data_IF_309476149104
#
_entry.id   IF_309476149104
#
_cell.length_a   1.000
_cell.length_b   1.000
_cell.length_c   1.000
_cell.angle_alpha   90.00
_cell.angle_beta   90.00
_cell.angle_gamma   90.00
#
_symmetry.space_group_name_H-M   'P 1'
#
loop_
_entity.id
_entity.type
_entity.pdbx_description
1 polymer ?
#
# COMPACT_ATOMS: atom_id res chain seq x y z
N UNK A 1 24.22 21.11 -1.94
CA UNK A 1 22.90 21.47 -2.54
C UNK A 1 23.61 22.56 -4.24
N UNK A 2 23.52 21.98 -5.03
CA UNK A 2 24.17 22.95 -6.17
C UNK A 2 23.20 24.35 -6.67
N UNK A 3 23.74 25.31 -6.94
CA UNK A 3 22.87 26.61 -6.67
C UNK A 3 21.38 26.09 -8.43
N UNK A 4 20.69 26.79 -8.29
CA UNK A 4 19.20 26.88 -9.26
C UNK A 4 19.97 27.96 -10.39
N UNK A 5 20.58 27.55 -11.29
CA UNK A 5 20.64 28.34 -12.46
C UNK A 5 20.38 27.19 -13.64
N UNK A 6 19.44 26.68 -14.18
CA UNK A 6 18.70 26.67 -15.93
C UNK A 6 17.32 26.30 -15.18
N UNK A 7 16.93 27.40 -15.93
CA UNK A 7 14.50 26.69 -15.58
C UNK A 7 14.33 26.16 -16.62
N UNK A 8 15.32 25.51 -17.85
CA UNK A 8 14.80 24.57 -19.30
C UNK A 8 15.52 23.42 -18.49
N UNK A 9 16.07 22.69 -17.80
CA UNK A 9 16.14 21.02 -18.08
C UNK A 9 15.65 20.02 -16.63
N UNK A 10 14.48 20.82 -16.43
CA UNK A 10 13.52 19.36 -15.48
C UNK A 10 12.59 19.40 -15.46
N UNK A 11 11.92 18.22 -14.70
CA UNK A 11 10.35 18.23 -14.75
C UNK A 11 9.91 19.46 -13.84
N UNK A 12 8.60 20.32 -14.63
CA UNK A 12 8.66 21.38 -14.48
C UNK A 12 7.20 20.49 -13.58
N UNK A 13 7.49 21.02 -11.94
CA UNK A 13 6.52 20.94 -11.02
C UNK A 13 5.49 22.15 -10.65
N UNK A 14 4.51 21.84 -10.90
CA UNK A 14 3.14 22.80 -10.87
C UNK A 14 2.57 22.78 -9.15
N UNK A 15 2.19 24.29 -8.65
CA UNK A 15 1.92 24.43 -7.66
C UNK A 15 -0.06 24.05 -7.62
N UNK A 16 -0.81 24.26 -8.69
CA UNK A 16 -2.06 24.09 -8.51
C UNK A 16 -2.45 23.59 -10.04
N UNK A 17 -3.75 23.62 -10.06
CA UNK A 17 -4.16 22.70 -11.37
C UNK A 17 -4.30 24.24 -12.66
N UNK A 18 -4.46 25.20 -12.35
CA UNK A 18 -4.18 26.41 -12.93
C UNK A 18 -3.40 26.42 -13.35
N UNK A 19 -1.97 26.67 -12.57
CA UNK A 19 -0.64 26.60 -12.29
C UNK A 19 -0.32 25.91 -14.14
N UNK A 20 -0.72 24.39 -13.64
CA UNK A 20 -0.61 23.31 -14.91
C UNK A 20 -1.41 23.91 -15.90
N UNK A 21 -2.60 24.43 -16.19
CA UNK A 21 -3.34 25.18 -17.58
C UNK A 21 -2.35 25.99 -17.82
N UNK A 22 -1.51 26.60 -17.59
CA UNK A 22 -0.92 27.80 -17.75
C UNK A 22 -1.58 28.89 -18.93
N UNK A 23 -2.74 29.18 -18.37
CA UNK A 23 -4.46 29.99 -19.04
C UNK A 23 -3.65 31.55 -19.06
N UNK A 24 -3.75 32.30 -20.43
CA UNK A 24 -3.86 33.78 -20.30
C UNK A 24 -3.78 34.60 -18.95
N UNK A 25 -4.87 34.36 -18.90
CA UNK A 25 -5.63 34.86 -17.61
C UNK A 25 -4.83 33.87 -16.16
N UNK A 26 -4.51 33.19 -16.01
CA UNK A 26 -3.25 32.69 -14.58
C UNK A 26 -2.54 33.48 -14.79
N UNK A 27 -1.58 33.38 -15.81
CA UNK A 27 -0.24 34.51 -15.89
C UNK A 27 -0.40 35.61 -15.73
N UNK A 28 -1.69 36.60 -15.87
CA UNK A 28 -2.07 37.85 -15.74
C UNK A 28 -2.25 38.30 -14.44
N UNK A 29 -3.22 37.10 -13.55
CA UNK A 29 -3.39 37.20 -12.30
C UNK A 29 -1.69 36.90 -11.09
N UNK A 30 -1.27 36.11 -11.61
CA UNK A 30 -0.04 35.75 -11.12
C UNK A 30 1.19 37.11 -11.21
N UNK A 31 1.39 37.85 -12.21
CA UNK A 31 1.78 39.10 -12.55
C UNK A 31 1.74 40.39 -12.01
N UNK A 32 0.77 39.94 -11.30
CA UNK A 32 -0.49 41.95 -10.90
C UNK A 32 -0.25 41.37 -8.90
N UNK A 33 0.13 42.43 -8.70
CA UNK A 33 0.03 42.38 -6.98
C UNK A 33 -1.15 43.37 -6.96
N UNK A 34 -1.86 43.62 -7.33
CA UNK A 34 -3.34 44.32 -7.58
C UNK A 34 -3.73 44.50 -9.01
N UNK A 35 -5.22 44.21 -9.16
CA UNK A 35 -6.19 44.56 -10.26
C UNK A 35 -5.59 45.94 -11.14
N UNK A 36 -5.84 45.97 -12.44
CA UNK A 36 -5.56 47.09 -13.30
C UNK A 36 -6.36 47.90 -13.12
N UNK A 37 -5.30 49.09 -13.01
CA UNK A 37 -5.93 50.71 -12.44
C UNK A 37 -5.83 50.93 -11.19
N UNK A 38 -5.83 50.28 -9.96
CA UNK A 38 -5.97 50.44 -8.74
C UNK A 38 -4.55 51.59 -8.69
N UNK A 39 -3.27 52.03 -8.67
CA UNK A 39 -2.59 52.66 -8.49
C UNK A 39 -2.74 53.96 -9.02
N UNK A 40 -2.64 53.93 -10.42
CA UNK A 40 -2.70 55.76 -11.33
C UNK A 40 -3.90 56.31 -10.65
N UNK A 41 -5.07 55.31 -9.79
CA UNK A 41 -6.36 56.44 -9.37
C UNK A 41 -6.27 57.00 -7.88
N UNK A 42 -4.92 56.63 -7.59
CA UNK A 42 -4.67 57.16 -6.57
C UNK A 42 -3.62 58.13 -6.04
N UNK A 43 -2.82 58.39 -6.96
CA UNK A 43 -1.86 58.97 -7.10
C UNK A 43 -2.01 60.90 -7.78
N UNK A 44 -3.00 61.07 -7.94
CA UNK A 44 -2.78 62.54 -8.89
C UNK A 44 -4.18 63.40 -8.36
N UNK A 45 -4.68 62.81 -7.30
CA UNK A 45 -6.22 63.54 -6.89
C UNK A 45 -5.83 64.67 -5.75
N UNK A 46 -5.43 65.94 -6.44
CA UNK A 46 -5.41 67.20 -5.55
C UNK A 46 -6.80 67.85 -5.32
N UNK A 47 -7.75 67.40 -5.65
CA UNK A 47 -8.70 68.31 -5.06
C UNK A 47 -9.82 67.83 -5.15
N UNK A 48 -10.91 67.94 -3.75
CA UNK A 48 -12.42 67.09 -3.55
C UNK A 48 -13.23 67.30 -3.88
N UNK A 49 -13.07 67.67 -4.91
CA UNK A 49 -14.32 67.67 -5.96
C UNK A 49 -14.25 66.74 -6.98
N UNK A 50 -12.31 66.42 -7.23
CA UNK A 50 -12.10 65.31 -8.28
C UNK A 50 -12.12 64.11 -6.93
N UNK A 51 -11.89 63.71 -6.09
CA UNK A 51 -12.47 62.83 -5.29
C UNK A 51 -13.72 62.36 -5.06
N UNK A 52 -14.68 63.01 -4.98
CA UNK A 52 -16.13 63.33 -5.17
C UNK A 52 -16.62 62.50 -6.20
N UNK A 53 -16.15 63.14 -7.53
CA UNK A 53 -16.56 62.65 -8.89
C UNK A 53 -16.19 60.86 -9.02
N UNK A 54 -14.97 60.85 -8.42
CA UNK A 54 -14.38 59.98 -8.32
C UNK A 54 -15.23 58.45 -7.33
N UNK A 55 -15.24 59.04 -6.01
CA UNK A 55 -16.24 57.93 -5.45
C UNK A 55 -17.29 57.88 -5.75
N UNK A 56 -18.32 58.89 -6.40
CA UNK A 56 -19.70 58.45 -6.90
C UNK A 56 -19.67 57.86 -8.31
N UNK A 57 -18.34 57.72 -9.42
CA UNK A 57 -18.14 57.41 -10.15
C UNK A 57 -17.75 55.83 -9.64
N UNK A 58 -16.98 55.68 -8.87
CA UNK A 58 -16.86 54.31 -8.22
C UNK A 58 -17.67 53.79 -7.56
N UNK A 59 -18.50 54.20 -6.84
CA UNK A 59 -19.98 53.58 -6.25
C UNK A 59 -20.53 53.37 -7.54
N UNK A 60 -20.81 53.93 -8.60
CA UNK A 60 -21.30 53.70 -9.67
C UNK A 60 -20.98 52.18 -10.00
N UNK A 61 -19.79 52.41 -10.40
CA UNK A 61 -19.16 51.26 -10.91
C UNK A 61 -19.18 50.20 -10.14
N UNK A 62 -18.78 50.34 -8.89
CA UNK A 62 -18.70 49.41 -7.63
C UNK A 62 -20.28 48.79 -7.73
N UNK A 63 -21.72 49.88 -7.51
CA UNK A 63 -22.90 49.21 -7.44
C UNK A 63 -23.47 48.60 -9.19
N UNK A 64 -22.66 48.78 -9.85
CA UNK A 64 -22.75 48.34 -11.13
C UNK A 64 -22.11 46.90 -11.54
N UNK A 65 -20.59 46.99 -10.56
CA UNK A 65 -19.93 45.35 -10.91
C UNK A 65 -19.99 44.58 -9.69
N UNK A 66 -20.37 44.86 -8.37
CA UNK A 66 -20.32 44.39 -7.70
C UNK A 66 -22.05 43.55 -7.43
N UNK A 67 -23.00 44.33 -7.50
CA UNK A 67 -24.63 44.07 -6.96
C UNK A 67 -25.13 44.10 -9.08
N UNK A 68 -24.50 44.35 -9.69
CA UNK A 68 -24.94 43.55 -11.50
C UNK A 68 -24.74 42.03 -11.13
N UNK A 69 -25.73 41.37 -11.30
CA UNK A 69 -25.81 39.97 -10.87
C UNK A 69 -24.93 39.11 -12.13
N UNK A 70 -23.51 38.30 -11.15
CA UNK A 70 -22.27 38.15 -11.89
C UNK A 70 -23.22 36.62 -12.70
N UNK A 71 -23.37 36.91 -14.02
CA UNK A 71 -24.00 36.32 -15.24
C UNK A 71 -23.07 35.00 -15.30
N UNK A 72 -23.48 34.27 -13.95
CA UNK A 72 -22.72 32.84 -14.09
C UNK A 72 -23.23 32.07 -15.84
N UNK A 73 -22.23 31.52 -16.25
CA UNK A 73 -22.71 30.82 -17.62
C UNK A 73 -23.59 29.88 -17.59
N UNK A 74 -24.15 29.77 -18.06
CA UNK A 74 -25.94 29.02 -18.68
C UNK A 74 -24.85 28.22 -18.01
N UNK A 75 -25.79 27.16 -16.80
CA UNK A 75 -25.41 25.51 -16.59
C UNK A 75 -26.81 24.70 -16.70
N UNK A 76 -26.54 23.71 -17.22
CA UNK A 76 -27.53 22.95 -18.15
C UNK A 76 -27.68 21.45 -17.45
N UNK A 77 -28.62 21.63 -16.57
CA UNK A 77 -29.24 20.26 -15.88
C UNK A 77 -29.67 19.02 -16.60
N UNK A 78 -29.11 18.17 -16.31
CA UNK A 78 -29.54 16.80 -17.21
C UNK A 78 -30.14 16.14 -16.59
N UNK A 79 -31.23 15.83 -16.80
CA UNK A 79 -31.88 14.40 -15.88
C UNK A 79 -31.69 12.97 -16.32
N UNK A 80 -31.63 11.81 -16.11
CA UNK A 80 -31.71 10.42 -16.30
C UNK A 80 -32.85 10.28 -17.55
N UNK A 81 -32.62 9.79 -18.54
CA UNK A 81 -33.29 9.59 -19.72
C UNK A 81 -34.31 8.20 -19.35
N UNK A 82 -33.26 7.15 -18.08
CA UNK A 82 -34.48 6.29 -17.72
C UNK A 82 -33.19 6.16 -15.93
N UNK A 83 -34.26 6.39 -15.13
CA UNK A 83 -33.78 6.55 -13.64
C UNK A 83 -33.58 4.94 -13.38
N UNK A 84 -32.62 4.46 -12.71
CA UNK A 84 -32.40 3.23 -12.08
C UNK A 84 -33.48 3.68 -10.86
N UNK A 85 -34.05 2.25 -10.22
CA UNK A 85 -34.71 1.94 -9.25
C UNK A 85 -34.45 2.22 -8.02
N UNK A 86 -34.39 3.09 -7.21
CA UNK A 86 -33.46 3.00 -5.76
C UNK A 86 -32.55 4.37 -5.84
N UNK A 87 -32.29 5.01 -6.84
CA UNK A 87 -31.40 5.80 -7.17
C UNK A 87 -32.06 7.45 -7.55
N UNK A 88 -31.82 8.28 -5.89
CA UNK A 88 -32.41 9.25 -5.77
C UNK A 88 -31.40 10.63 -6.43
N UNK A 89 -31.26 11.60 -7.32
CA UNK A 89 -30.25 12.34 -7.83
C UNK A 89 -29.94 13.10 -6.78
N UNK A 90 -28.49 12.91 -6.37
CA UNK A 90 -27.32 13.91 -4.90
C UNK A 90 -27.53 13.23 -4.00
N UNK A 91 -28.65 11.86 -3.78
CA UNK A 91 -28.21 11.12 -2.45
C UNK A 91 -26.90 10.24 -2.76
N UNK A 92 -26.48 10.56 -1.61
CA UNK A 92 -25.38 8.99 -1.38
C UNK A 92 -25.86 8.11 -1.26
N UNK A 93 -24.98 6.57 -2.06
CA UNK A 93 -25.46 5.41 -2.04
C UNK A 93 -24.18 4.55 -1.36
N UNK A 94 -23.85 3.80 -0.67
CA UNK A 94 -22.76 3.35 -0.16
C UNK A 94 -23.33 1.76 -0.51
N UNK A 95 -21.68 1.38 -1.35
CA UNK A 95 -21.69 -0.18 -1.74
C UNK A 95 -20.71 -0.78 -0.90
N UNK A 96 -21.03 -1.72 -0.38
CA UNK A 96 -19.82 -2.75 -0.19
C UNK A 96 -19.10 -3.30 -0.60
N UNK A 97 -17.39 -3.68 -0.52
CA UNK A 97 -16.44 -3.74 -1.55
C UNK A 97 -15.61 -4.45 -0.65
N UNK A 98 -14.61 -4.80 -1.91
CA UNK A 98 -13.22 -5.21 -1.57
C UNK A 98 -12.45 -4.34 -2.01
N UNK A 99 -10.77 -4.08 -1.96
CA UNK A 99 -9.57 -3.88 -2.39
C UNK A 99 -8.62 -5.19 -2.23
N UNK A 100 -7.83 -5.35 -3.45
CA UNK A 100 -6.91 -6.12 -3.38
C UNK A 100 -5.53 -5.23 -3.34
N UNK A 101 -4.59 -5.94 -2.14
CA UNK A 101 -3.27 -5.12 -2.38
C UNK A 101 -2.31 -6.35 -1.58
N UNK A 102 -1.35 -7.04 -2.49
CA UNK A 102 -0.16 -8.01 -2.33
C UNK A 102 -1.09 -9.14 -1.79
N UNK A 103 -2.21 -9.37 -2.53
CA UNK A 103 -2.72 -11.17 -2.33
C UNK A 103 -3.82 -10.72 -0.88
N UNK A 104 -3.51 -9.50 -0.32
CA UNK A 104 -4.41 -9.16 0.71
C UNK A 104 -6.05 -8.02 0.41
N UNK A 105 -6.95 -9.20 0.69
CA UNK A 105 -7.89 -8.15 0.38
C UNK A 105 -8.39 -7.38 1.41
N UNK A 106 -9.22 -6.31 1.02
CA UNK A 106 -9.65 -5.43 2.15
C UNK A 106 -11.25 -5.36 2.00
N UNK A 107 -11.57 -5.25 2.95
CA UNK A 107 -13.45 -4.36 2.95
C UNK A 107 -13.38 -3.41 3.00
N UNK A 108 -13.90 -2.69 2.02
CA UNK A 108 -14.09 -1.38 1.76
C UNK A 108 -15.88 -0.86 1.61
N UNK A 109 -16.17 0.29 1.81
CA UNK A 109 -17.64 1.05 1.44
C UNK A 109 -17.01 2.00 0.48
N UNK A 110 -17.57 1.92 -1.04
CA UNK A 110 -17.58 2.79 -1.36
C UNK A 110 -18.83 3.97 -1.49
N UNK A 111 -18.54 5.41 -1.69
CA UNK A 111 -20.06 6.13 -1.16
C UNK A 111 -20.26 6.50 -3.05
N UNK A 112 -20.73 6.45 -3.41
CA UNK A 112 -21.61 6.44 -4.73
C UNK A 112 -22.42 7.61 -4.96
N UNK A 113 -22.18 9.34 -5.61
CA UNK A 113 -23.21 10.24 -6.21
C UNK A 113 -23.46 9.72 -7.65
N UNK A 114 -25.18 9.43 -7.97
CA UNK A 114 -25.23 9.25 -9.32
C UNK A 114 -24.46 8.25 -10.27
N UNK A 115 -24.25 6.79 -9.19
CA UNK A 115 -23.29 5.83 -9.76
C UNK A 115 -21.55 6.42 -10.02
N UNK A 116 -21.25 7.32 -9.50
CA UNK A 116 -19.61 7.30 -9.50
C UNK A 116 -19.58 7.44 -8.18
N UNK A 117 -18.13 6.89 -7.91
CA UNK A 117 -17.45 6.55 -6.88
C UNK A 117 -17.24 7.34 -6.14
N UNK A 118 -17.17 8.54 -5.31
CA UNK A 118 -16.74 9.78 -4.79
C UNK A 118 -15.30 9.39 -3.66
N UNK A 119 -15.49 8.44 -2.67
CA UNK A 119 -15.14 8.27 -0.95
C UNK A 119 -15.05 6.95 -1.49
N UNK A 120 -13.73 6.09 -0.61
CA UNK A 120 -13.34 4.85 -0.15
C UNK A 120 -13.43 5.18 1.39
N UNK A 121 -14.02 4.16 2.01
CA UNK A 121 -14.06 3.87 3.40
C UNK A 121 -14.00 2.56 3.62
N UNK A 122 -13.64 2.28 5.17
CA UNK A 122 -13.58 1.08 5.68
C UNK A 122 -14.91 0.65 5.58
N UNK A 123 -14.82 -0.57 5.55
CA UNK A 123 -16.08 -1.73 5.93
C UNK A 123 -16.23 -1.80 7.76
N UNK A 124 -17.37 -1.16 8.78
CA UNK A 124 -17.33 -1.43 9.56
C UNK A 124 -17.30 -3.49 10.16
N UNK A 125 -18.72 -3.69 9.40
CA UNK A 125 -18.46 -5.04 9.36
C UNK A 125 -17.31 -6.06 9.06
N UNK A 126 -16.32 -5.69 8.48
CA UNK A 126 -14.90 -6.62 8.25
C UNK A 126 -14.03 -6.54 9.28
N UNK A 127 -13.98 -7.81 9.61
CA UNK A 127 -12.66 -7.72 10.46
C UNK A 127 -11.40 -6.95 10.44
N UNK A 128 -10.81 -7.11 9.24
CA UNK A 128 -9.87 -6.18 9.53
C UNK A 128 -9.91 -4.65 8.66
N UNK A 129 -10.79 -4.20 8.39
CA UNK A 129 -10.98 -2.72 8.51
C UNK A 129 -11.79 -2.07 9.52
N UNK A 130 -12.52 -2.75 10.15
CA UNK A 130 -13.61 -2.17 11.12
C UNK A 130 -13.75 -0.31 11.24
N UNK A 131 -14.67 -0.20 9.94
CA UNK A 131 -14.29 1.34 9.72
C UNK A 131 -13.87 2.03 9.48
N UNK A 132 -12.34 1.69 8.98
CA UNK A 132 -11.25 2.44 8.80
C UNK A 132 -10.60 1.89 7.17
N UNK A 133 -10.08 3.18 6.25
CA UNK A 133 -9.57 2.36 5.33
C UNK A 133 -7.69 3.01 5.51
N UNK A 134 -7.23 2.31 4.99
CA UNK A 134 -5.62 3.27 5.10
C UNK A 134 -5.29 3.55 3.63
N UNK A 135 -4.27 4.24 3.70
CA UNK A 135 -3.53 5.01 2.45
C UNK A 135 -3.71 4.74 1.12
N UNK A 136 -3.19 3.25 0.94
CA UNK A 136 -4.04 2.95 -0.56
C UNK A 136 -5.06 2.95 -0.78
N UNK A 137 -5.83 2.01 0.07
CA UNK A 137 -7.81 1.99 -0.52
C UNK A 137 -8.39 3.85 -0.56
N UNK A 138 -7.29 4.82 -0.22
CA UNK A 138 -8.21 6.03 0.34
C UNK A 138 -7.87 6.62 -1.20
N UNK A 139 -6.86 6.09 -1.20
CA UNK A 139 -5.74 6.57 -2.60
C UNK A 139 -6.09 6.25 -3.70
N UNK A 140 -7.02 4.90 -3.97
CA UNK A 140 -7.41 4.45 -5.03
C UNK A 140 -8.47 5.04 -6.10
N UNK A 141 -9.34 5.88 -5.10
CA UNK A 141 -10.06 6.33 -5.90
C UNK A 141 -9.90 7.29 -7.20
N UNK A 142 -8.75 8.09 -6.65
CA UNK A 142 -7.71 8.65 -7.88
C UNK A 142 -7.08 7.92 -9.37
N UNK A 143 -6.97 6.62 -8.72
CA UNK A 143 -6.06 5.79 -9.64
C UNK A 143 -7.57 5.26 -10.63
N UNK A 144 -9.01 5.19 -10.08
CA UNK A 144 -10.27 5.19 -11.01
C UNK A 144 -10.48 6.02 -12.18
N UNK A 145 -9.85 7.48 -11.88
CA UNK A 145 -10.48 9.04 -12.22
C UNK A 145 -9.23 9.42 -12.96
N UNK A 146 -7.77 8.68 -13.77
CA UNK A 146 -6.81 9.55 -13.66
C UNK A 146 -7.18 9.10 -15.20
N UNK A 147 -6.51 10.50 -15.60
CA UNK A 147 -6.17 10.42 -17.09
C UNK A 147 -5.84 10.01 -17.71
N UNK A 148 -4.66 9.31 -17.31
CA UNK A 148 -3.43 8.33 -17.77
C UNK A 148 -3.72 6.94 -18.12
N UNK A 149 -4.76 6.44 -17.38
CA UNK A 149 -5.26 5.16 -17.89
C UNK A 149 -5.55 4.65 -19.15
N UNK A 150 -5.16 3.32 -19.24
CA UNK A 150 -5.28 2.85 -20.51
C UNK A 150 -6.92 3.47 -21.09
N UNK A 151 -7.08 3.39 -21.43
CA UNK A 151 -9.03 3.77 -22.64
C UNK A 151 -9.07 2.84 -23.53
N UNK A 152 -8.05 2.22 -24.33
CA UNK A 152 -8.01 1.19 -25.44
C UNK A 152 -7.28 0.38 -25.59
N UNK A 153 -7.27 -1.10 -25.75
CA UNK A 153 -6.28 -1.72 -26.32
C UNK A 153 -5.20 -1.06 -26.73
N UNK A 154 -4.16 -1.61 -26.69
CA UNK A 154 -2.90 -1.34 -27.76
C UNK A 154 -2.32 -2.16 -28.45
N UNK A 155 -2.09 -2.25 -29.44
CA UNK A 155 -1.34 -3.49 -30.47
C UNK A 155 0.06 -3.25 -31.29
N UNK A 156 1.27 -3.78 -30.90
CA UNK A 156 2.44 -2.88 -31.43
C UNK A 156 2.75 -1.71 -30.92
N UNK A 157 2.33 -1.14 -30.44
CA UNK A 157 2.65 0.56 -29.76
C UNK A 157 1.65 1.09 -30.33
N UNK A 158 0.48 0.98 -31.07
CA UNK A 158 -0.54 1.78 -31.46
C UNK A 158 -1.67 1.28 -31.05
N UNK A 159 -2.59 2.36 -30.83
CA UNK A 159 -4.32 2.36 -29.88
C UNK A 159 -4.70 1.06 -31.35
N UNK A 160 -5.89 0.34 -30.36
CA UNK A 160 -6.96 -0.88 -31.16
C UNK A 160 -7.91 -0.68 -30.59
N UNK A 161 -8.70 -1.63 -30.93
CA UNK A 161 -10.23 -2.11 -30.57
C UNK A 161 -10.23 -3.33 -30.05
N UNK A 162 -11.31 -3.93 -29.13
CA UNK A 162 -12.07 -4.75 -28.56
C UNK A 162 -12.27 -5.88 -29.42
N UNK A 163 -13.00 -5.73 -30.41
CA UNK A 163 -13.26 -6.22 -31.57
C UNK A 163 -12.37 -7.02 -32.22
N UNK A 164 -10.85 -6.38 -32.45
CA UNK A 164 -9.44 -6.26 -32.97
C UNK A 164 -8.73 -7.35 -32.07
N UNK A 165 -9.00 -7.24 -30.81
CA UNK A 165 -8.48 -8.64 -30.28
C UNK A 165 -9.15 -9.55 -29.75
N UNK A 166 -10.49 -9.99 -30.01
CA UNK A 166 -11.59 -10.78 -29.77
C UNK A 166 -10.98 -11.53 -31.25
N UNK A 167 -10.85 -10.96 -32.26
CA UNK A 167 -10.67 -11.70 -33.67
C UNK A 167 -9.14 -12.47 -33.12
N UNK A 168 -8.17 -11.82 -32.71
CA UNK A 168 -6.85 -12.43 -32.51
C UNK A 168 -7.15 -13.30 -31.40
N UNK A 169 -7.42 -13.13 -30.03
CA UNK A 169 -7.46 -14.07 -29.44
C UNK A 169 -8.50 -14.91 -29.39
N UNK A 170 -9.51 -15.28 -30.16
CA UNK A 170 -10.43 -16.22 -29.94
C UNK A 170 -9.47 -17.90 -30.72
N UNK A 171 -8.74 -17.35 -32.06
CA UNK A 171 -8.23 -18.28 -33.05
C UNK A 171 -6.83 -18.96 -31.97
N UNK A 172 -6.09 -17.59 -31.24
CA UNK A 172 -4.88 -17.83 -30.97
C UNK A 172 -5.21 -18.81 -29.52
N UNK A 173 -6.05 -18.70 -28.68
CA UNK A 173 -6.15 -19.35 -27.30
C UNK A 173 -6.61 -20.16 -27.40
N UNK A 174 -7.73 -20.32 -28.76
CA UNK A 174 -7.96 -22.21 -29.24
C UNK A 174 -6.98 -22.86 -29.78
N UNK A 175 -6.41 -22.33 -30.42
CA UNK A 175 -4.73 -23.49 -31.20
C UNK A 175 -3.54 -24.08 -29.64
N UNK A 176 -3.16 -22.26 -28.78
CA UNK A 176 -2.84 -22.92 -27.39
C UNK A 176 -3.83 -24.04 -27.00
N UNK A 177 -4.98 -24.59 -26.88
CA UNK A 177 -5.82 -24.78 -26.49
C UNK A 177 -5.65 -26.49 -26.80
N UNK A 178 -5.60 -26.29 -28.26
CA UNK A 178 -5.39 -27.73 -28.93
C UNK A 178 -4.24 -28.28 -28.51
N UNK A 179 -2.85 -27.69 -28.62
CA UNK A 179 -1.67 -28.01 -27.63
C UNK A 179 -1.43 -28.27 -26.19
N UNK A 180 -2.95 -28.17 -25.52
CA UNK A 180 -2.74 -28.28 -24.30
C UNK A 180 -2.03 -27.59 -23.36
N UNK A 181 -1.84 -26.32 -24.25
CA UNK A 181 -1.44 -25.02 -23.74
C UNK A 181 0.18 -24.86 -23.39
N UNK A 182 0.95 -25.81 -24.15
CA UNK A 182 2.38 -25.81 -24.76
C UNK A 182 2.71 -24.67 -25.22
N UNK A 183 3.87 -23.88 -24.22
CA UNK A 183 4.69 -22.71 -24.82
C UNK A 183 3.62 -21.46 -24.11
N UNK A 184 2.81 -21.69 -23.43
CA UNK A 184 1.85 -20.63 -22.84
C UNK A 184 2.80 -20.07 -21.25
N UNK A 185 2.35 -19.29 -21.12
CA UNK A 185 3.05 -18.70 -19.61
C UNK A 185 2.45 -17.94 -19.13
N UNK A 186 1.64 -18.00 -18.09
CA UNK A 186 0.54 -16.66 -17.04
C UNK A 186 1.67 -16.25 -15.93
N UNK A 187 2.05 -14.68 -15.90
CA UNK A 187 2.95 -13.95 -14.76
C UNK A 187 2.02 -13.33 -14.29
N UNK A 188 1.09 -13.34 -13.55
CA UNK A 188 -0.01 -12.76 -12.42
C UNK A 188 0.55 -11.94 -10.93
N UNK A 189 -0.17 -11.13 -10.64
CA UNK A 189 0.46 -10.60 -9.36
C UNK A 189 -0.25 -11.68 -8.12
N UNK A 190 0.49 -11.06 -6.94
CA UNK A 190 -0.49 -12.85 -6.09
C UNK A 190 -1.28 -12.40 -5.91
N UNK A 191 -2.64 -13.07 -5.69
CA UNK A 191 -4.21 -13.06 -5.00
C UNK A 191 -4.68 -13.77 -4.21
N UNK A 192 -5.28 -13.30 -3.47
CA UNK A 192 -6.48 -14.35 -1.98
C UNK A 192 -7.63 -14.48 -2.85
N UNK A 193 -8.20 -14.24 -4.13
CA UNK A 193 -9.50 -14.25 -4.64
C UNK A 193 -9.00 -16.03 -4.61
N UNK A 194 -10.92 -16.45 -4.06
CA UNK A 194 -11.21 -17.86 -4.12
C UNK A 194 -11.70 -18.06 -6.43
N UNK A 195 -12.48 -16.47 -6.46
CA UNK A 195 -12.40 -16.81 -7.96
C UNK A 195 -11.04 -16.84 -8.82
N UNK A 196 -9.74 -16.20 -8.03
CA UNK A 196 -9.25 -16.35 -9.18
C UNK A 196 -8.04 -17.44 -9.09
N UNK A 197 -8.15 -18.55 -7.68
CA UNK A 197 -7.82 -19.90 -7.52
C UNK A 197 -8.58 -20.67 -8.41
N UNK A 198 -9.81 -20.71 -8.36
CA UNK A 198 -10.69 -21.23 -9.18
C UNK A 198 -10.11 -21.20 -10.69
N UNK A 199 -10.64 -20.08 -11.36
CA UNK A 199 -10.19 -19.75 -12.67
C UNK A 199 -8.84 -20.43 -13.06
N UNK A 200 -7.25 -20.19 -12.16
CA UNK A 200 -6.09 -20.66 -11.99
C UNK A 200 -6.59 -22.36 -12.63
N UNK A 201 -6.97 -22.89 -11.77
CA UNK A 201 -7.83 -24.29 -11.30
C UNK A 201 -7.83 -24.77 -12.67
N UNK A 202 -9.20 -24.08 -13.09
CA UNK A 202 -9.80 -24.33 -14.66
C UNK A 202 -8.86 -24.41 -15.98
N UNK A 203 -8.16 -23.25 -16.32
CA UNK A 203 -7.21 -22.46 -17.04
C UNK A 203 -6.15 -24.07 -16.82
N UNK A 204 -5.50 -24.72 -15.67
CA UNK A 204 -4.61 -25.63 -15.73
C UNK A 204 -5.36 -26.50 -16.19
N UNK A 205 -6.27 -27.30 -16.02
CA UNK A 205 -7.06 -28.20 -16.38
C UNK A 205 -7.45 -28.74 -17.58
N UNK A 206 -7.36 -27.33 -18.20
CA UNK A 206 -7.96 -27.40 -19.55
C UNK A 206 -6.39 -27.33 -20.66
N UNK A 207 -5.28 -26.21 -20.20
CA UNK A 207 -3.77 -26.31 -20.62
C UNK A 207 -2.73 -26.87 -19.57
N UNK A 208 -2.73 -28.02 -19.88
CA UNK A 208 -1.94 -29.10 -18.54
C UNK A 208 -0.70 -28.52 -18.39
N UNK A 209 -0.04 -28.29 -19.91
CA UNK A 209 1.08 -28.02 -20.60
C UNK A 209 1.55 -26.37 -20.35
N UNK A 210 0.41 -25.71 -19.93
CA UNK A 210 1.07 -24.17 -19.51
C UNK A 210 1.36 -24.16 -18.16
N UNK A 211 2.68 -22.79 -17.99
CA UNK A 211 3.13 -22.46 -17.25
C UNK A 211 1.73 -21.51 -16.08
N UNK A 212 1.96 -21.55 -14.56
CA UNK A 212 1.55 -20.14 -14.12
C UNK A 212 2.11 -19.69 -12.83
N UNK A 213 2.48 -18.58 -12.73
CA UNK A 213 3.74 -17.82 -12.00
C UNK A 213 3.10 -16.83 -11.11
N UNK A 214 3.29 -16.69 -10.18
CA UNK A 214 2.91 -15.41 -9.46
C UNK A 214 4.07 -14.56 -9.02
N UNK A 215 3.83 -13.16 -9.10
CA UNK A 215 5.05 -12.85 -8.78
C UNK A 215 4.51 -11.50 -8.04
N UNK A 216 5.08 -11.46 -6.97
CA UNK A 216 5.30 -9.85 -6.06
C UNK A 216 6.29 -9.06 -5.84
N UNK A 217 6.39 -7.87 -6.01
CA UNK A 217 8.24 -7.02 -5.08
C UNK A 217 7.98 -7.01 -3.56
N UNK A 218 7.30 -7.13 -3.11
CA UNK A 218 6.92 -7.05 -1.64
C UNK A 218 6.17 -8.25 -1.27
N UNK A 219 6.99 -9.25 -0.85
CA UNK A 219 6.14 -10.92 -0.61
C UNK A 219 6.75 -11.11 0.55
N UNK A 220 6.03 -12.42 0.97
CA UNK A 220 6.26 -13.02 1.72
C UNK A 220 7.04 -14.39 2.64
N UNK A 221 7.99 -13.98 1.47
CA UNK A 221 8.47 -15.64 1.36
C UNK A 221 8.77 -16.32 1.96
N UNK A 222 10.23 -15.12 2.94
CA UNK A 222 10.41 -15.44 4.60
C UNK A 222 9.64 -15.86 5.78
N UNK A 223 8.49 -15.02 5.64
CA UNK A 223 7.34 -15.43 6.95
C UNK A 223 6.92 -16.78 6.56
N UNK A 224 6.23 -17.19 5.19
CA UNK A 224 5.85 -18.59 4.65
C UNK A 224 7.46 -19.69 5.11
N UNK A 225 8.33 -19.59 4.84
CA UNK A 225 9.64 -20.30 5.02
C UNK A 225 9.82 -20.42 6.56
N UNK A 226 9.77 -19.18 7.83
CA UNK A 226 10.12 -19.39 8.79
C UNK A 226 9.28 -19.57 9.61
N UNK A 227 7.88 -20.33 8.97
CA UNK A 227 6.72 -20.61 9.80
C UNK A 227 6.76 -22.07 8.89
N UNK A 228 6.74 -22.34 7.80
CA UNK A 228 7.56 -23.99 7.64
C UNK A 228 8.39 -24.76 8.76
N UNK A 229 9.62 -23.86 8.85
CA UNK A 229 10.50 -24.19 9.71
C UNK A 229 9.85 -24.82 11.23
N UNK A 230 9.03 -23.54 11.57
CA UNK A 230 8.58 -23.79 12.77
C UNK A 230 7.69 -24.55 12.81
N UNK A 231 6.31 -25.10 12.16
CA UNK A 231 5.68 -25.82 12.28
C UNK A 231 5.73 -27.34 11.52
N UNK A 232 6.53 -27.20 10.53
CA UNK A 232 6.33 -28.26 9.25
C UNK A 232 5.98 -27.88 8.10
N UNK A 233 4.78 -27.06 8.13
CA UNK A 233 3.55 -26.63 6.86
C UNK A 233 3.08 -24.99 7.57
N UNK A 234 2.89 -24.25 6.62
CA UNK A 234 3.16 -23.16 5.87
C UNK A 234 1.88 -22.17 7.05
N UNK A 235 1.31 -21.73 7.78
CA UNK A 235 0.76 -20.97 8.61
C UNK A 235 0.88 -19.55 8.52
N UNK A 236 -0.61 -18.73 8.30
CA UNK A 236 -0.61 -17.12 8.45
C UNK A 236 -0.95 -16.95 10.10
N UNK A 237 -0.07 -15.91 10.45
CA UNK A 237 -0.19 -15.54 11.96
C UNK A 237 -0.79 -14.18 12.09
N UNK A 238 -2.14 -14.57 12.78
CA UNK A 238 -2.67 -13.49 13.34
C UNK A 238 -2.74 -12.78 14.54
N UNK A 239 -2.28 -11.97 14.57
CA UNK A 239 -2.21 -10.85 16.27
C UNK A 239 -3.83 -10.13 16.38
N UNK A 240 -3.28 -10.80 18.27
CA UNK A 240 -4.54 -10.26 19.02
C UNK A 240 -4.07 -8.94 20.13
N UNK A 241 -3.54 -7.63 19.09
CA UNK A 241 -2.85 -6.84 20.36
C UNK A 241 -3.35 -6.14 20.94
N UNK A 242 -5.23 -6.27 21.43
CA UNK A 242 -5.65 -5.74 22.24
C UNK A 242 -5.85 -7.14 23.26
N UNK A 243 -4.95 -7.95 23.27
CA UNK A 243 -4.95 -8.98 24.56
C UNK A 243 -3.36 -8.89 24.90
N UNK A 244 -2.68 -8.16 24.24
CA UNK A 244 -1.37 -8.07 24.27
C UNK A 244 -0.86 -6.95 25.04
N UNK A 245 -0.14 -6.81 26.80
CA UNK A 245 0.31 -6.34 27.47
C UNK A 245 1.91 -5.84 26.89
N UNK A 246 2.75 -6.71 26.06
CA UNK A 246 3.76 -6.65 26.23
C UNK A 246 4.30 -7.16 24.82
N UNK A 247 4.55 -6.42 23.44
CA UNK A 247 4.69 -6.30 22.23
C UNK A 247 5.73 -6.05 21.62
N UNK A 248 6.66 -6.82 21.24
CA UNK A 248 8.10 -7.48 20.71
C UNK A 248 7.90 -7.19 19.63
N UNK A 249 8.57 -5.75 18.75
CA UNK A 249 8.80 -5.74 16.88
C UNK A 249 9.98 -6.09 16.88
N UNK A 250 10.67 -6.77 16.09
CA UNK A 250 11.68 -7.22 15.08
C UNK A 250 11.60 -6.82 13.93
N UNK A 251 11.87 -5.81 13.67
CA UNK A 251 11.78 -4.99 12.52
C UNK A 251 10.64 -5.08 11.70
N UNK A 252 9.49 -5.23 12.49
CA UNK A 252 7.97 -5.39 11.79
C UNK A 252 7.22 -4.07 11.80
N UNK A 253 7.14 -3.63 10.97
CA UNK A 253 6.27 -2.17 10.94
C UNK A 253 4.75 -2.33 11.05
N UNK A 254 4.13 -2.76 12.44
CA UNK A 254 2.78 -3.13 12.55
C UNK A 254 1.78 -2.20 12.16
N UNK A 255 1.96 -0.85 12.59
CA UNK A 255 1.43 -0.07 12.45
C UNK A 255 1.04 1.02 11.60
N UNK A 256 2.00 0.66 10.04
CA UNK A 256 1.94 1.16 9.44
C UNK A 256 2.20 0.66 7.63
N UNK A 257 3.33 -0.28 7.66
CA UNK A 257 3.35 -1.57 6.09
C UNK A 257 2.94 -2.69 6.21
N UNK A 258 2.45 -3.19 7.60
CA UNK A 258 1.57 -4.32 7.54
C UNK A 258 0.41 -4.74 7.10
N UNK A 259 0.02 -5.96 6.17
CA UNK A 259 -1.39 -6.13 5.30
C UNK A 259 -2.34 -5.98 6.47
N UNK A 260 -2.53 -6.10 7.60
CA UNK A 260 -3.35 -5.63 8.58
C UNK A 260 -3.10 -4.17 9.73
N UNK A 261 -2.60 -3.43 9.01
CA UNK A 261 -1.91 -2.36 10.01
C UNK A 261 -3.26 -1.72 10.42
N UNK A 262 -4.33 -1.70 9.73
CA UNK A 262 -5.79 -0.54 10.00
C UNK A 262 -6.14 -1.37 11.44
N UNK A 263 -6.18 -2.94 11.26
CA UNK A 263 -6.97 -3.68 12.36
C UNK A 263 -5.70 -3.52 13.62
N UNK A 264 -4.18 -3.50 13.25
CA UNK A 264 -3.03 -3.73 14.67
C UNK A 264 -3.58 -2.18 14.99
N UNK A 265 -3.81 -1.35 14.45
CA UNK A 265 -3.76 -0.03 15.11
C UNK A 265 -4.82 -0.04 15.57
N UNK A 266 -5.70 0.19 15.43
CA UNK A 266 -7.00 0.19 16.46
C UNK A 266 -7.05 -0.58 17.86
N UNK A 267 -5.95 -1.89 17.61
CA UNK A 267 -6.16 -3.15 18.59
C UNK A 267 -5.30 -2.45 19.77
N UNK A 268 -4.05 -2.15 18.92
CA UNK A 268 -2.72 -1.59 19.58
C UNK A 268 -3.07 -0.02 20.71
N UNK A 269 -4.29 0.89 19.94
CA UNK A 269 -4.57 1.94 20.44
C UNK A 269 -5.34 1.79 21.51
N UNK A 270 -6.58 0.54 21.68
CA UNK A 270 -7.14 0.39 22.85
C UNK A 270 -6.37 -0.03 23.73
N UNK A 271 -5.09 -0.63 23.85
CA UNK A 271 -4.32 -0.72 24.75
C UNK A 271 -3.50 0.40 25.30
N UNK A 272 -3.62 1.26 24.54
CA UNK A 272 -2.49 2.68 24.82
C UNK A 272 -3.74 3.50 25.77
N UNK A 273 -4.77 3.40 25.61
CA UNK A 273 -5.88 4.46 26.46
C UNK A 273 -5.40 4.15 27.96
N UNK A 274 -4.75 5.60 28.51
CA UNK A 274 -4.58 5.56 30.03
C UNK A 274 -5.75 5.18 31.19
N UNK A 275 -7.12 5.45 30.82
CA UNK A 275 -8.45 5.12 31.55
C UNK A 275 -8.28 4.02 31.94
N UNK A 276 -7.83 2.93 31.54
CA UNK A 276 -7.78 1.58 32.33
C UNK A 276 -6.80 1.36 33.35
N UNK A 277 -6.18 2.31 33.53
CA UNK A 277 -4.67 2.19 34.32
C UNK A 277 -3.31 1.05 33.87
N UNK A 278 -3.67 0.19 33.20
CA UNK A 278 -2.77 -0.27 32.51
C UNK A 278 -2.66 0.19 30.77
N UNK A 279 -0.86 0.35 30.45
CA UNK A 279 -0.88 0.30 28.87
C UNK A 279 -0.45 -0.78 28.08
N UNK A 280 -0.50 -1.03 27.41
CA UNK A 280 0.68 -2.16 26.62
C UNK A 280 1.94 -1.59 26.02
N UNK A 281 3.11 -2.40 26.29
CA UNK A 281 4.14 -1.78 26.26
C UNK A 281 4.89 -2.61 25.21
N UNK A 282 5.27 -1.47 23.96
CA UNK A 282 6.03 -1.39 23.13
C UNK A 282 7.38 -1.60 22.84
N UNK A 283 8.05 -2.66 22.65
CA UNK A 283 9.72 -2.72 22.28
C UNK A 283 10.01 -2.52 20.31
N UNK A 284 10.75 -2.02 20.13
CA UNK A 284 11.15 -1.90 18.15
C UNK A 284 12.56 -2.47 18.46
N UNK A 285 12.78 -3.28 18.01
CA UNK A 285 13.97 -3.43 17.38
C UNK A 285 14.28 -3.27 15.62
N UNK A 286 14.45 -2.05 15.03
CA UNK A 286 14.35 -1.73 13.64
C UNK A 286 15.54 -0.89 13.19
N UNK A 287 15.75 -1.03 11.94
CA UNK A 287 16.81 -0.41 11.46
C UNK A 287 16.54 1.23 11.22
N UNK A 288 15.39 1.45 10.47
CA UNK A 288 14.61 2.45 10.02
C UNK A 288 13.76 2.84 10.87
N UNK A 289 13.92 4.04 11.26
CA UNK A 289 12.67 4.86 12.26
C UNK A 289 11.04 4.49 11.64
N UNK A 290 10.42 4.04 11.72
CA UNK A 290 9.04 3.22 11.22
C UNK A 290 7.86 4.00 12.03
N UNK A 291 6.65 3.92 11.72
CA UNK A 291 5.41 4.19 12.42
C UNK A 291 5.60 3.51 13.64
N UNK A 292 5.44 2.14 13.94
CA UNK A 292 5.77 1.23 14.98
C UNK A 292 7.15 1.95 15.79
N UNK A 293 7.90 2.35 15.38
CA UNK A 293 8.75 2.68 16.12
C UNK A 293 8.99 3.91 16.77
N UNK A 294 8.16 4.90 16.05
CA UNK A 294 7.85 6.51 16.44
C UNK A 294 7.01 6.09 17.49
N UNK A 295 6.24 4.76 17.57
CA UNK A 295 4.91 4.74 18.77
C UNK A 295 5.72 3.88 20.22
N UNK A 296 6.66 3.52 19.91
CA UNK A 296 7.47 2.73 20.56
C UNK A 296 7.79 2.88 21.68
N UNK A 297 7.46 2.70 22.99
CA UNK A 297 7.60 2.99 24.71
C UNK A 297 9.50 2.36 24.65
N UNK A 298 9.95 1.74 23.90
CA UNK A 298 11.70 1.15 23.90
C UNK A 298 11.96 0.65 22.42
N UNK A 299 12.30 1.75 21.78
CA UNK A 299 13.91 1.54 20.57
C UNK A 299 14.83 1.41 20.56
N UNK A 300 15.40 -0.02 20.14
CA UNK A 300 16.50 -0.56 19.70
C UNK A 300 16.99 -0.33 18.27
N UNK A 301 17.73 0.67 18.40
CA UNK A 301 18.32 0.97 16.83
C UNK A 301 19.18 -0.04 16.22
N UNK A 302 19.40 -0.90 15.17
CA UNK A 302 19.74 -2.24 15.33
C UNK A 302 19.87 -1.83 13.54
N UNK A 303 21.21 -2.28 12.97
CA UNK A 303 20.76 -3.19 11.60
C UNK A 303 19.85 -4.10 11.17
N UNK A 304 19.89 -4.07 10.19
CA UNK A 304 19.12 -5.18 9.22
C UNK A 304 19.45 -6.54 9.44
N UNK A 305 20.65 -6.70 9.68
CA UNK A 305 21.48 -7.56 9.87
C UNK A 305 21.83 -8.22 11.10
N UNK A 306 21.38 -7.40 12.32
CA UNK A 306 21.47 -7.89 13.44
C UNK A 306 20.78 -7.94 13.90
N UNK A 307 19.63 -7.70 13.69
CA UNK A 307 17.84 -8.01 13.96
C UNK A 307 17.93 -9.40 14.38
N UNK A 308 18.46 -10.26 13.49
CA UNK A 308 18.69 -12.05 14.20
C UNK A 308 19.28 -12.18 15.43
N UNK A 309 20.50 -11.54 15.15
CA UNK A 309 21.10 -11.22 16.66
C UNK A 309 20.24 -11.20 18.02
N UNK A 310 19.21 -10.06 17.55
CA UNK A 310 18.22 -9.26 18.10
C UNK A 310 17.66 -10.56 18.90
N UNK A 311 16.84 -11.40 17.99
CA UNK A 311 16.28 -12.17 17.85
C UNK A 311 16.44 -13.61 18.75
N UNK A 312 17.53 -13.98 18.20
CA UNK A 312 18.63 -15.10 19.13
C UNK A 312 18.51 -15.06 20.53
N UNK A 313 19.19 -13.54 21.15
CA UNK A 313 19.56 -13.84 21.88
C UNK A 313 17.96 -13.25 22.84
N UNK A 314 16.95 -12.50 22.76
CA UNK A 314 15.87 -12.63 22.98
C UNK A 314 14.95 -13.85 23.37
N UNK A 315 15.36 -14.61 22.00
CA UNK A 315 14.79 -16.64 21.91
C UNK A 315 15.92 -17.24 23.26
N UNK A 316 16.85 -17.20 23.51
CA UNK A 316 17.94 -17.92 24.25
C UNK A 316 17.86 -17.66 25.75
N UNK A 317 17.16 -16.23 26.00
CA UNK A 317 17.24 -16.34 27.16
C UNK A 317 15.25 -16.40 28.15
N UNK A 318 14.46 -16.14 26.66
CA UNK A 318 12.95 -16.61 26.81
C UNK A 318 12.72 -17.64 27.25
N UNK A 319 13.60 -19.09 25.94
CA UNK A 319 13.07 -20.12 25.72
C UNK A 319 13.86 -21.00 27.31
N UNK A 320 15.36 -20.28 27.34
CA UNK A 320 16.34 -21.05 27.96
C UNK A 320 16.55 -22.07 27.61
N UNK A 321 16.83 -22.69 26.17
CA UNK A 321 17.30 -23.44 25.72
C UNK A 321 18.88 -23.65 25.83
N UNK A 322 19.33 -24.59 25.98
CA UNK A 322 20.52 -24.90 25.91
C UNK A 322 21.31 -24.38 24.70
N UNK A 323 20.80 -25.14 23.75
CA UNK A 323 20.95 -24.92 22.47
C UNK A 323 21.37 -23.55 21.37
N UNK A 324 21.00 -22.61 22.22
CA UNK A 324 20.75 -21.42 22.14
C UNK A 324 21.59 -20.42 22.82
N UNK A 325 22.00 -20.68 24.06
CA UNK A 325 23.05 -20.54 24.72
C UNK A 325 24.15 -20.17 24.13
N UNK A 326 25.54 -20.62 23.36
CA UNK A 326 26.16 -20.61 22.93
C UNK A 326 26.44 -19.39 21.95
N UNK A 327 25.45 -18.97 21.47
CA UNK A 327 25.08 -18.26 20.70
C UNK A 327 25.13 -16.18 21.47
N UNK A 328 24.45 -16.45 22.29
CA UNK A 328 24.52 -15.59 23.19
C UNK A 328 25.94 -14.89 23.81
N UNK A 329 26.77 -16.10 23.50
CA UNK A 329 28.07 -15.81 24.56
C UNK A 329 29.04 -15.70 23.05
N UNK A 330 28.43 -15.67 21.89
CA UNK A 330 29.91 -15.66 21.08
C UNK A 330 30.19 -14.10 21.03
N UNK A 331 31.59 -13.54 20.82
CA UNK A 331 31.81 -12.34 21.03
C UNK A 331 31.21 -11.14 19.61
N UNK A 332 30.87 -11.92 18.76
CA UNK A 332 30.41 -11.29 17.50
C UNK A 332 28.95 -10.62 17.56
N UNK A 333 28.64 -11.62 18.72
CA UNK A 333 27.18 -11.10 19.50
C UNK A 333 27.25 -9.63 20.28
N UNK A 334 28.27 -9.62 21.09
CA UNK A 334 28.43 -8.90 22.15
C UNK A 334 29.19 -7.21 21.20
N UNK A 335 30.02 -7.32 20.11
CA UNK A 335 30.52 -6.87 19.52
C UNK A 335 29.31 -5.71 18.30
N UNK A 336 28.04 -6.92 17.58
CA UNK A 336 26.96 -6.18 17.33
C UNK A 336 26.31 -5.85 17.96
N UNK A 337 25.93 -5.49 19.28
CA UNK A 337 24.69 -4.62 20.32
C UNK A 337 25.25 -3.57 21.27
N UNK A 338 24.68 -2.73 21.12
CA UNK A 338 25.20 -1.65 21.81
C UNK A 338 24.82 -1.98 23.26
N UNK A 339 25.42 -1.10 24.11
CA UNK A 339 24.94 -1.35 25.24
C UNK A 339 23.35 -1.05 25.70
N UNK A 340 23.31 -0.21 25.43
CA UNK A 340 21.78 0.67 25.08
C UNK A 340 20.67 -0.47 24.43
N UNK A 341 21.19 -0.72 23.31
CA UNK A 341 20.21 -2.05 23.07
C UNK A 341 19.96 -3.21 23.76
N UNK A 342 20.94 -3.73 24.16
CA UNK A 342 21.49 -4.74 25.48
C UNK A 342 20.35 -4.64 26.91
N UNK A 343 20.14 -3.85 26.81
CA UNK A 343 19.24 -2.98 28.53
C UNK A 343 17.58 -3.07 27.92
N UNK A 344 17.86 -2.52 26.02
CA UNK A 344 16.13 -2.68 25.88
C UNK A 344 16.02 -4.16 25.79
N UNK A 345 16.69 -4.86 25.60
CA UNK A 345 16.72 -6.53 25.07
C UNK A 345 16.53 -7.06 26.88
N UNK A 346 17.47 -7.12 27.70
CA UNK A 346 17.03 -7.77 29.15
C UNK A 346 15.43 -6.89 29.67
N UNK A 347 14.92 -6.12 29.43
CA UNK A 347 14.03 -5.06 29.61
C UNK A 347 12.40 -5.96 28.77
N UNK A 348 12.73 -6.09 27.88
CA UNK A 348 11.87 -6.96 27.05
C UNK A 348 11.75 -8.23 27.58
N UNK A 349 12.65 -9.12 27.61
CA UNK A 349 12.76 -10.66 27.85
C UNK A 349 12.13 -10.54 29.53
N UNK A 350 12.22 -9.69 30.15
CA UNK A 350 12.01 -9.45 31.62
C UNK A 350 9.85 -9.45 31.06
N UNK A 351 9.62 -8.12 30.99
CA UNK A 351 8.39 -8.21 30.70
C UNK A 351 7.75 -9.15 30.12
N UNK A 352 8.50 -9.99 28.83
CA UNK A 352 7.74 -10.68 27.85
C UNK A 352 7.55 -12.30 29.25
N UNK A 353 8.27 -12.37 30.05
CA UNK A 353 8.24 -13.35 31.00
C UNK A 353 7.38 -13.62 31.88
N UNK A 354 6.93 -12.28 32.63
CA UNK A 354 5.84 -11.75 33.13
C UNK A 354 4.61 -11.49 32.70
N UNK A 355 4.48 -10.78 31.37
CA UNK A 355 3.36 -11.38 30.73
C UNK A 355 2.96 -12.33 30.00
N UNK A 356 3.70 -13.35 30.15
CA UNK A 356 3.48 -14.90 29.36
C UNK A 356 2.62 -14.59 28.30
N UNK A 357 1.75 -15.58 28.31
CA UNK A 357 0.58 -15.33 27.05
C UNK A 357 -0.17 -14.19 26.93
N UNK A 358 -0.08 -13.11 27.16
CA UNK A 358 -0.15 -11.51 26.89
C UNK A 358 0.97 -10.95 26.69
N UNK A 359 2.33 -11.62 26.15
CA UNK A 359 2.83 -11.02 25.21
C UNK A 359 3.13 -11.47 23.53
N UNK A 360 3.59 -10.80 23.26
CA UNK A 360 3.77 -11.28 21.71
C UNK A 360 5.43 -10.67 20.75
N UNK A 361 5.48 -11.51 20.10
CA UNK A 361 6.81 -11.30 19.60
C UNK A 361 6.60 -11.56 17.94
N UNK A 362 6.69 -10.77 17.44
CA UNK A 362 6.43 -10.29 15.52
C UNK A 362 7.79 -10.16 14.85
N UNK A 363 7.99 -10.97 13.96
CA UNK A 363 9.31 -10.39 12.65
C UNK A 363 8.58 -9.65 11.50
N UNK A 364 9.17 -8.77 10.72
CA UNK A 364 9.39 -8.42 9.36
C UNK A 364 9.16 -8.68 9.18
N UNK A 365 8.35 -8.65 6.90
CA UNK A 365 8.58 -9.67 6.34
C UNK A 365 9.96 -9.29 5.61
N UNK A 366 11.07 -8.48 5.88
CA UNK A 366 12.44 -8.25 5.46
C UNK A 366 13.47 -8.88 5.63
N UNK A 367 12.83 -9.68 7.11
CA UNK A 367 13.66 -10.22 7.73
C UNK A 367 13.44 -11.89 7.14
N UNK A 368 14.57 -12.47 7.76
CA UNK A 368 14.98 -13.89 6.83
C UNK A 368 14.24 -14.93 8.22
N UNK A 369 13.92 -16.16 7.06
CA UNK A 369 13.29 -17.16 7.38
C UNK A 369 13.50 -17.56 9.33
N UNK A 370 14.75 -17.53 9.70
CA UNK A 370 15.49 -17.72 10.68
C UNK A 370 14.65 -17.09 11.88
N UNK A 371 14.69 -15.29 11.49
CA UNK A 371 14.13 -14.56 12.72
C UNK A 371 12.47 -14.87 12.67
N UNK A 372 11.67 -15.75 11.27
CA UNK A 372 10.02 -15.25 11.81
C UNK A 372 10.10 -16.81 13.08
N UNK A 373 11.23 -17.74 12.25
CA UNK A 373 11.67 -19.14 13.27
C UNK A 373 11.69 -18.64 15.00
N UNK A 374 12.57 -18.22 15.68
CA UNK A 374 12.67 -17.62 16.37
C UNK A 374 11.42 -16.89 17.44
N UNK A 375 10.81 -15.87 16.51
CA UNK A 375 9.66 -15.50 16.82
C UNK A 375 8.43 -16.17 17.27
N UNK A 376 8.34 -17.30 16.40
CA UNK A 376 7.55 -18.56 16.47
C UNK A 376 7.32 -19.02 17.58
N UNK A 377 9.10 -19.12 18.06
CA UNK A 377 9.57 -20.26 19.43
C UNK A 377 9.64 -19.73 20.26
N UNK A 378 9.62 -17.90 20.32
CA UNK A 378 9.16 -17.14 21.62
C UNK A 378 7.88 -16.90 22.24
N UNK A 379 6.91 -17.27 20.89
CA UNK A 379 5.39 -16.82 20.73
C UNK A 379 4.99 -18.09 21.38
N UNK A 380 5.34 -19.12 21.33
CA UNK A 380 5.29 -20.37 21.91
C UNK A 380 5.61 -20.93 23.33
N UNK A 381 6.80 -20.40 23.78
CA UNK A 381 7.44 -20.89 25.55
C UNK A 381 6.74 -19.59 26.28
N UNK A 382 6.50 -18.47 25.90
CA UNK A 382 5.29 -17.55 26.32
C UNK A 382 4.26 -17.72 27.25
N UNK A 383 3.80 -18.84 25.99
CA UNK A 383 2.06 -18.93 26.00
C UNK A 383 1.83 -18.12 25.11
N UNK A 384 1.91 -17.50 23.95
CA UNK A 384 0.87 -16.62 23.47
C UNK A 384 0.55 -16.94 22.48
N UNK A 385 0.61 -18.42 22.27
CA UNK A 385 -0.03 -19.26 20.85
C UNK A 385 -1.70 -19.37 21.41
N UNK A 386 -2.88 -18.90 20.57
CA UNK A 386 -4.05 -19.37 21.29
C UNK A 386 -4.57 -18.11 21.87
N UNK A 387 -3.77 -17.48 21.89
CA UNK A 387 -4.43 -15.87 23.12
C UNK A 387 -3.91 -14.42 22.28
N UNK A 388 -2.93 -14.04 22.18
CA UNK A 388 -2.24 -13.59 21.07
C UNK A 388 -1.63 -13.55 19.54
N UNK A 389 -1.38 -14.56 19.41
CA UNK A 389 -0.91 -15.11 18.39
C UNK A 389 -1.99 -16.08 18.01
N UNK A 390 -2.58 -16.26 16.82
CA UNK A 390 -3.33 -17.23 15.80
C UNK A 390 -2.60 -17.82 15.05
N UNK A 391 -2.44 -18.84 14.79
CA UNK A 391 -1.71 -19.45 13.72
C UNK A 391 -3.17 -20.36 12.60
N UNK A 392 -2.98 -20.24 11.54
CA UNK A 392 -4.43 -20.37 10.40
C UNK A 392 -3.47 -20.88 9.46
N UNK A 393 -3.89 -22.59 9.10
CA UNK A 393 -2.90 -22.82 7.70
C UNK A 393 -2.80 -21.61 6.29
N UNK A 394 -1.94 -21.68 5.87
CA UNK A 394 -2.24 -20.91 4.48
C UNK A 394 -2.15 -21.67 3.02
N UNK A 395 -3.24 -21.56 2.49
CA UNK A 395 -3.63 -22.14 1.57
C UNK A 395 -2.77 -22.22 0.61
N UNK A 396 -2.34 -20.75 0.22
CA UNK A 396 -1.37 -20.42 -1.18
C UNK A 396 -0.03 -20.60 -0.21
N UNK A 397 0.97 -21.56 -1.22
CA UNK A 397 2.53 -21.69 -1.11
C UNK A 397 3.13 -21.13 -1.55
N UNK A 398 2.74 -20.13 -3.01
CA UNK A 398 3.49 -19.28 -3.98
C UNK A 398 4.99 -18.56 -3.20
N UNK A 399 5.78 -19.11 -3.93
CA UNK A 399 7.22 -18.73 -4.00
C UNK A 399 7.38 -17.59 -4.85
N UNK A 400 7.69 -16.12 -4.80
CA UNK A 400 7.38 -15.22 -5.51
C UNK A 400 9.14 -15.06 -5.96
N UNK A 401 10.13 -15.22 -5.07
CA UNK A 401 11.57 -14.97 -5.87
C UNK A 401 11.89 -15.88 -6.62
N UNK A 402 11.61 -16.90 -5.88
CA UNK A 402 12.05 -18.65 -6.77
C UNK A 402 11.38 -18.48 -8.64
N UNK A 403 10.11 -17.48 -8.73
CA UNK A 403 9.40 -17.59 -9.99
C UNK A 403 10.09 -16.56 -10.70
N UNK A 404 10.49 -15.33 -10.76
CA UNK A 404 11.67 -14.63 -11.72
C UNK A 404 12.48 -15.40 -12.14
N UNK A 405 13.39 -16.57 -10.88
CA UNK A 405 14.76 -17.01 -12.22
C UNK A 405 13.88 -18.20 -12.89
N UNK A 406 13.11 -18.87 -12.34
CA UNK A 406 12.34 -20.03 -13.20
C UNK A 406 11.84 -19.39 -14.34
N UNK A 407 11.54 -17.84 -14.61
CA UNK A 407 11.36 -17.58 -15.77
C UNK A 407 12.17 -16.87 -16.49
N UNK A 408 13.54 -16.58 -15.68
CA UNK A 408 14.52 -16.26 -16.85
C UNK A 408 15.05 -16.94 -17.96
N UNK A 409 14.69 -18.65 -17.77
CA UNK A 409 15.29 -19.81 -18.13
C UNK A 409 14.94 -20.33 -19.37
N UNK A 410 13.22 -19.66 -19.65
CA UNK A 410 11.98 -19.84 -20.43
C UNK A 410 11.63 -18.73 -21.59
N UNK A 411 11.62 -19.25 -22.94
CA UNK A 411 11.19 -18.50 -24.18
C UNK A 411 9.64 -19.30 -24.22
N UNK A 412 9.01 -18.21 -23.85
CA UNK A 412 7.31 -18.78 -23.61
C UNK A 412 6.86 -18.30 -25.49
N UNK A 413 5.91 -18.89 -25.72
CA UNK A 413 5.18 -18.71 -27.10
C UNK A 413 4.55 -17.67 -27.18
N UNK A 414 3.66 -17.94 -26.09
CA UNK A 414 2.46 -16.77 -25.60
C UNK A 414 2.41 -16.38 -23.66
N UNK A 415 2.94 -15.04 -23.37
CA UNK A 415 3.35 -14.29 -22.60
C UNK A 415 2.53 -13.41 -21.97
N UNK A 416 1.47 -14.40 -20.72
CA UNK A 416 0.11 -13.49 -20.53
C UNK A 416 0.15 -12.93 -19.14
N UNK A 417 0.47 -11.91 -18.94
CA UNK A 417 0.70 -10.77 -17.96
C UNK A 417 -0.88 -9.90 -17.45
N UNK A 418 -0.84 -10.09 -16.05
CA UNK A 418 -1.72 -9.74 -15.26
C UNK A 418 -1.54 -9.12 -13.82
N UNK A 419 -2.19 -8.14 -14.14
CA UNK A 419 -1.56 -7.07 -13.19
C UNK A 419 0.03 -7.02 -13.14
N UNK A 420 0.41 -6.08 -12.59
CA UNK A 420 2.03 -5.73 -12.28
C UNK A 420 2.48 -5.02 -13.33
N UNK A 421 3.92 -4.48 -13.14
CA UNK A 421 4.30 -4.35 -13.52
C UNK A 421 6.03 -5.06 -13.77
N UNK A 422 5.89 -6.23 -14.00
CA UNK A 422 7.55 -6.90 -13.97
C UNK A 422 8.48 -6.57 -14.57
N UNK A 423 8.71 -5.71 -15.54
CA UNK A 423 9.50 -5.49 -16.63
C UNK A 423 9.92 -3.55 -15.66
N UNK A 424 9.41 -3.21 -14.83
CA UNK A 424 9.57 -2.00 -13.64
C UNK A 424 9.98 -2.37 -12.43
N UNK A 425 9.50 -3.49 -12.06
CA UNK A 425 9.69 -3.75 -10.38
C UNK A 425 10.58 -5.27 -9.78
N UNK A 426 10.60 -6.27 -10.88
CA UNK A 426 11.48 -7.16 -10.76
C UNK A 426 12.90 -6.80 -10.48
N UNK A 427 13.53 -8.02 -9.52
CA UNK A 427 15.22 -7.40 -9.46
C UNK A 427 15.99 -7.02 -10.29
N UNK A 428 16.66 -6.45 -10.25
CA UNK A 428 17.74 -5.75 -11.38
C UNK A 428 18.70 -7.61 -11.88
N UNK A 429 18.62 -8.29 -11.08
CA UNK A 429 19.32 -9.93 -11.33
C UNK A 429 18.57 -10.32 -12.63
N UNK A 430 17.06 -10.18 -12.60
CA UNK A 430 16.70 -10.67 -13.41
C UNK A 430 16.03 -9.99 -14.90
N UNK A 431 16.51 -10.33 -16.02
CA UNK A 431 16.37 -9.88 -17.40
C UNK A 431 14.43 -9.86 -17.89
N UNK A 432 13.24 -9.04 -17.31
CA UNK A 432 12.34 -9.49 -17.35
C UNK A 432 11.64 -8.71 -18.95
N UNK A 433 12.71 -7.81 -18.95
CA UNK A 433 12.00 -7.10 -20.03
C UNK A 433 12.66 -8.19 -21.58
N UNK A 434 13.85 -8.28 -21.21
CA UNK A 434 14.45 -9.28 -22.08
C UNK A 434 13.23 -10.70 -22.66
N UNK A 435 13.03 -10.58 -21.86
CA UNK A 435 12.00 -12.40 -21.34
C UNK A 435 10.49 -11.85 -21.92
N UNK A 436 10.34 -10.67 -22.42
CA UNK A 436 8.80 -9.98 -22.77
C UNK A 436 9.73 -9.77 -24.22
N UNK A 437 10.51 -9.22 -24.57
CA UNK A 437 10.95 -8.95 -25.75
C UNK A 437 11.17 -10.28 -26.69
N UNK A 438 11.57 -11.51 -26.20
CA UNK A 438 11.91 -13.00 -26.66
C UNK A 438 10.12 -13.51 -26.76
N UNK A 439 9.46 -13.04 -26.02
CA UNK A 439 8.03 -13.99 -26.39
C UNK A 439 7.46 -13.68 -27.76
N UNK A 440 6.84 -15.02 -27.87
CA UNK A 440 6.52 -14.87 -29.52
C UNK A 440 5.05 -13.86 -29.85
N UNK A 441 3.99 -13.74 -28.80
CA UNK A 441 3.35 -12.81 -28.26
C UNK A 441 2.70 -12.44 -26.54
#
# INVERSE_FOLDING_TARGET
MPPLSDPTAGQQYWRSLDHLADTPEFRAFMHREFPAGATELLADSGERRQFLKIMGASMALAGFGLAGCRRWPAETIVPYASRPEGQDPGVAMHYATCAELGGVARGLIATSHDGRPTKIEGNPDHPTSLGAADTFAQASILDLYDPDRSRTPIHDGAASTWDAFEAFAGPHFADARARRGAGVTVLAEASGSPSMATLKRRFLEVCPDATWHEYEPINNDEIVAGSELAFGQPHRTQLDLAAAKVIVSLDADLLGTHPNAVHNIRQFARGRRPEGGDMSRLYAFESDLTVTGANADHRGAVRTSDVAIVASVIAAQVTEDPALQPLVQDPAVAAALTPAVRKIIEHAVADLKSAGGAGVVVAGWRQPAAVHLLAHAINDAIGAAGRTVRYTPQRDQTRHAATLDTLAGVTPQTLLIIGGNPAYDAPANVDVAGLIGRAGV
#
